data_IF_247010346814
#
_entry.id   IF_247010346814
#
_cell.length_a   1.000
_cell.length_b   1.000
_cell.length_c   1.000
_cell.angle_alpha   90.00
_cell.angle_beta   90.00
_cell.angle_gamma   90.00
#
_symmetry.space_group_name_H-M   'P 1'
#
loop_
_entity.id
_entity.type
_entity.pdbx_description
1 polymer ?
#
# COMPACT_ATOMS: atom_id res chain seq x y z
N UNK A 1 4.58 13.01 -12.28
CA UNK A 1 4.27 12.50 -11.26
C UNK A 1 5.81 12.11 -10.36
N UNK A 2 6.12 12.00 -9.30
CA UNK A 2 7.20 11.94 -8.21
C UNK A 2 7.39 10.81 -8.03
N UNK A 3 8.63 9.98 -7.74
CA UNK A 3 8.92 9.04 -7.53
C UNK A 3 10.18 8.95 -7.45
N UNK A 4 11.23 7.46 -6.35
CA UNK A 4 12.08 7.41 -6.15
C UNK A 4 12.21 6.15 -7.27
N UNK A 5 13.52 5.87 -7.76
CA UNK A 5 13.91 4.78 -8.59
C UNK A 5 15.39 4.59 -8.13
N UNK A 6 15.77 3.48 -8.44
CA UNK A 6 17.23 2.50 -8.56
C UNK A 6 16.83 1.13 -8.47
N UNK A 7 18.14 1.38 -8.94
CA UNK A 7 18.78 -0.19 -9.90
C UNK A 7 18.17 -0.49 -11.04
N UNK A 8 18.41 -1.73 -11.89
CA UNK A 8 18.42 -2.02 -13.48
C UNK A 8 17.58 -3.42 -13.09
N UNK A 9 16.91 -3.84 -14.41
CA UNK A 9 16.79 -4.99 -14.39
C UNK A 9 15.15 -5.34 -14.53
N UNK A 10 14.55 -6.10 -14.05
CA UNK A 10 12.76 -6.23 -14.40
C UNK A 10 12.20 -5.10 -13.33
N UNK A 11 11.50 -4.48 -13.57
CA UNK A 11 11.11 -3.32 -12.79
C UNK A 11 9.86 -4.06 -11.35
N UNK A 12 9.61 -3.50 -10.37
CA UNK A 12 9.32 -3.61 -9.47
C UNK A 12 8.15 -2.02 -8.74
N UNK A 13 7.24 -1.92 -9.22
CA UNK A 13 6.19 -0.56 -8.74
C UNK A 13 6.20 -0.69 -7.16
N UNK A 14 6.61 -0.07 -6.68
CA UNK A 14 5.90 0.06 -5.27
C UNK A 14 4.71 1.29 -5.30
N UNK A 15 3.67 0.92 -4.25
CA UNK A 15 3.00 1.28 -3.83
C UNK A 15 2.59 2.01 -2.63
N UNK A 16 2.67 2.90 -2.13
CA UNK A 16 2.12 3.16 -0.38
C UNK A 16 1.13 3.42 0.02
N UNK A 17 0.95 2.95 1.02
CA UNK A 17 -0.04 3.19 1.98
C UNK A 17 -0.85 4.67 2.19
N UNK A 18 -2.12 5.00 2.73
CA UNK A 18 -2.24 5.93 2.97
C UNK A 18 -1.64 6.96 4.15
N UNK A 19 -1.37 8.09 3.94
CA UNK A 19 -0.45 8.96 5.03
C UNK A 19 1.19 9.00 5.13
N UNK A 20 1.33 7.82 3.92
CA UNK A 20 2.88 7.89 3.03
C UNK A 20 3.33 8.38 1.93
N UNK A 21 4.84 8.29 1.54
CA UNK A 21 5.11 8.87 0.31
C UNK A 21 5.97 7.62 -0.15
N UNK A 22 6.97 7.40 -1.40
CA UNK A 22 7.69 7.04 -2.13
C UNK A 22 8.79 6.78 -0.78
N UNK A 23 9.31 7.37 0.01
CA UNK A 23 10.55 6.93 0.97
C UNK A 23 9.90 5.95 1.79
N UNK A 24 8.67 5.32 2.28
CA UNK A 24 8.49 3.90 2.99
C UNK A 24 8.77 3.08 2.31
N UNK A 25 9.13 2.93 1.15
CA UNK A 25 9.83 1.56 0.44
C UNK A 25 11.51 2.22 0.25
N UNK A 26 12.08 2.82 1.10
CA UNK A 26 13.59 3.07 0.94
C UNK A 26 14.08 1.92 1.06
N UNK A 27 13.94 0.75 2.43
CA UNK A 27 14.92 -0.30 2.53
C UNK A 27 14.41 -1.17 1.44
N UNK A 28 13.08 -1.00 0.48
CA UNK A 28 12.71 -2.04 -0.60
C UNK A 28 13.76 -1.83 -1.68
N UNK A 29 13.92 0.07 -1.86
CA UNK A 29 15.16 0.74 -3.13
C UNK A 29 16.46 -0.09 -3.11
N UNK A 30 16.44 0.42 -1.86
CA UNK A 30 18.03 -0.08 -0.97
C UNK A 30 18.33 -1.60 -1.64
N UNK A 31 17.95 -2.22 -0.92
CA UNK A 31 17.95 -4.22 -0.75
C UNK A 31 17.89 -4.94 -1.99
N UNK A 32 16.53 -4.43 -2.87
CA UNK A 32 16.41 -5.12 -4.21
C UNK A 32 16.94 -4.92 -5.46
N UNK A 33 17.50 -2.79 -5.06
CA UNK A 33 17.91 -2.86 -6.59
C UNK A 33 19.25 -3.35 -6.51
N UNK A 34 20.01 -4.28 -6.47
CA UNK A 34 20.95 -5.24 -6.60
C UNK A 34 20.25 -5.91 -8.16
N UNK A 35 19.22 -6.38 -7.87
CA UNK A 35 18.33 -7.57 -8.72
C UNK A 35 17.21 -7.43 -9.85
N UNK A 36 16.82 -5.42 -9.11
CA UNK A 36 15.53 -4.92 -10.01
C UNK A 36 15.62 -3.60 -10.16
N UNK A 37 15.13 -2.78 -11.21
CA UNK A 37 14.44 -1.52 -11.30
C UNK A 37 13.30 -1.15 -9.88
N UNK A 38 13.66 -0.70 -9.28
CA UNK A 38 12.61 -0.36 -7.82
C UNK A 38 12.36 0.71 -8.33
N UNK A 39 10.87 1.02 -8.30
CA UNK A 39 10.13 2.23 -8.33
C UNK A 39 9.45 2.57 -7.29
N UNK A 40 9.64 3.43 -6.69
CA UNK A 40 8.24 3.90 -5.51
C UNK A 40 7.80 5.25 -5.71
N UNK A 41 6.54 5.07 -6.27
CA UNK A 41 5.45 6.23 -6.67
C UNK A 41 5.38 7.28 -5.33
N UNK A 42 5.12 8.45 -5.37
CA UNK A 42 4.20 9.47 -4.62
C UNK A 42 3.06 9.41 -5.40
N UNK A 43 1.91 8.72 -4.20
CA UNK A 43 0.35 9.08 -4.50
C UNK A 43 0.17 10.13 -5.26
N UNK A 44 -0.56 10.52 -6.16
CA UNK A 44 -1.28 11.83 -6.57
C UNK A 44 -2.06 12.50 -6.09
N UNK A 45 -1.28 13.73 -5.77
CA UNK A 45 -2.43 14.35 -4.91
C UNK A 45 -3.50 15.05 -5.53
N UNK A 46 -4.81 14.34 -4.90
CA UNK A 46 -6.09 15.13 -5.18
C UNK A 46 -6.16 16.37 -5.65
N UNK A 47 -5.42 17.68 -4.85
CA UNK A 47 -5.35 18.71 -4.92
C UNK A 47 -4.66 19.41 -5.92
N UNK A 48 -3.64 18.55 -6.03
CA UNK A 48 -2.19 19.82 -7.02
C UNK A 48 -2.37 19.68 -8.57
N UNK A 49 -2.79 18.53 -9.50
CA UNK A 49 -3.05 18.47 -10.91
C UNK A 49 -3.81 18.43 -11.85
N UNK A 50 -5.16 17.66 -11.15
CA UNK A 50 -5.92 17.08 -12.09
C UNK A 50 -7.41 17.44 -11.10
N UNK A 51 -8.74 18.12 -12.48
CA UNK A 51 -9.76 17.92 -11.87
C UNK A 51 -10.40 16.32 -11.68
N UNK A 52 -10.20 15.61 -11.45
CA UNK A 52 -10.24 13.85 -11.31
C UNK A 52 -10.53 13.59 -9.98
N UNK A 53 -11.96 12.99 -9.51
CA UNK A 53 -11.86 12.77 -8.24
C UNK A 53 -10.75 11.41 -7.83
N UNK A 54 -11.20 11.64 -6.56
CA UNK A 54 -9.98 10.42 -5.95
C UNK A 54 -10.37 9.00 -5.92
N UNK A 55 -9.91 8.55 -6.80
CA UNK A 55 -11.14 7.01 -6.98
C UNK A 55 -9.89 5.57 -7.49
N UNK A 56 -10.16 4.62 -7.11
CA UNK A 56 -9.04 3.54 -6.96
C UNK A 56 -9.25 3.57 -8.61
N UNK A 57 -10.17 3.56 -9.99
CA UNK A 57 -9.84 3.68 -11.01
C UNK A 57 -8.41 4.82 -12.04
N UNK A 58 -8.87 5.93 -11.42
CA UNK A 58 -7.80 7.12 -11.41
C UNK A 58 -6.58 6.85 -10.98
N UNK A 59 -6.63 6.25 -9.60
CA UNK A 59 -5.49 5.79 -9.01
C UNK A 59 -4.79 4.98 -9.62
N UNK A 60 -5.31 3.64 -10.29
CA UNK A 60 -4.60 3.09 -10.99
C UNK A 60 -4.22 3.34 -12.51
N UNK A 61 -5.00 4.07 -13.23
CA UNK A 61 -4.74 4.56 -13.97
C UNK A 61 -3.65 5.61 -13.93
N UNK A 62 -3.23 6.10 -12.81
CA UNK A 62 -2.15 6.92 -12.52
C UNK A 62 -0.93 6.00 -12.56
N UNK A 63 -0.68 5.05 -12.07
CA UNK A 63 0.04 4.40 -11.96
C UNK A 63 0.62 3.32 -12.93
N UNK A 64 -0.45 3.37 -14.21
CA UNK A 64 -0.10 2.78 -15.68
C UNK A 64 0.38 4.56 -16.17
N UNK A 65 0.18 5.35 -15.89
CA UNK A 65 0.49 7.03 -16.73
C UNK A 65 2.13 6.78 -16.20
N UNK A 66 2.36 6.35 -14.91
CA UNK A 66 4.13 6.20 -14.42
C UNK A 66 4.63 5.85 -15.08
N UNK A 67 4.26 4.08 -15.08
CA UNK A 67 4.95 3.33 -16.03
C UNK A 67 5.20 3.66 -17.87
N UNK A 68 3.91 4.03 -18.23
CA UNK A 68 4.23 4.97 -19.10
C UNK A 68 5.24 5.94 -19.72
N UNK A 69 5.28 6.54 -18.71
CA UNK A 69 6.18 8.06 -18.63
C UNK A 69 7.84 7.25 -18.49
N UNK A 70 8.25 5.99 -18.25
CA UNK A 70 9.34 5.17 -17.78
C UNK A 70 9.16 4.40 -18.93
N UNK A 71 8.89 3.90 -20.24
CA UNK A 71 9.08 3.13 -21.05
C UNK A 71 8.71 1.74 -20.68
N UNK A 72 7.99 1.74 -19.17
CA UNK A 72 7.56 0.09 -18.53
C UNK A 72 6.52 -0.30 -19.19
N UNK A 73 6.83 -1.32 -20.09
CA UNK A 73 5.69 -1.97 -20.83
C UNK A 73 5.17 -3.07 -19.77
N UNK A 74 5.76 -3.54 -18.45
CA UNK A 74 5.02 -4.40 -17.45
C UNK A 74 5.78 -4.45 -16.34
N UNK A 75 5.25 -4.97 -14.99
CA UNK A 75 6.39 -4.92 -14.26
C UNK A 75 5.20 -5.84 -13.19
N UNK A 76 6.34 -6.22 -12.11
CA UNK A 76 5.64 -6.60 -10.81
C UNK A 76 5.50 -5.19 -9.82
N UNK A 77 4.55 -6.01 -9.24
CA UNK A 77 3.70 -4.78 -7.82
C UNK A 77 4.06 -4.76 -6.64
N UNK A 78 4.34 -3.94 -5.94
CA UNK A 78 4.50 -4.39 -4.37
C UNK A 78 3.61 -3.22 -3.59
N UNK A 79 2.07 -3.66 -3.40
CA UNK A 79 1.43 -2.27 -2.66
C UNK A 79 1.45 -2.85 -0.89
N UNK A 80 1.73 -1.89 -0.01
CA UNK A 80 1.24 -1.41 1.28
C UNK A 80 -0.02 -1.27 1.40
N UNK A 81 -0.92 -1.53 2.08
CA UNK A 81 -2.43 -0.99 2.54
C UNK A 81 -3.47 -0.50 1.16
N UNK A 82 -3.16 0.93 1.45
CA UNK A 82 -4.36 1.24 0.35
C UNK A 82 -3.60 0.53 -0.69
N UNK A 83 -1.99 1.10 -1.13
CA UNK A 83 -1.30 0.61 -2.05
C UNK A 83 -1.73 -0.42 -2.97
N UNK A 84 -1.76 -1.66 -1.29
CA UNK A 84 -2.02 -2.58 -2.09
C UNK A 84 -3.46 -2.82 -2.88
N UNK A 85 -4.44 -2.24 -2.06
CA UNK A 85 -5.92 -2.11 -2.89
C UNK A 85 -5.81 -1.61 -4.55
N UNK A 86 -4.75 -0.60 -4.63
CA UNK A 86 -4.34 0.18 -6.12
C UNK A 86 -3.71 -0.84 -6.71
N UNK A 87 -2.70 -2.03 -6.16
CA UNK A 87 -2.09 -3.44 -6.79
C UNK A 87 -3.14 -4.26 -7.70
N UNK A 88 -4.23 -4.46 -6.79
CA UNK A 88 -5.76 -5.50 -7.05
C UNK A 88 -6.18 -4.54 -8.27
N UNK A 89 -6.69 -3.29 -8.20
CA UNK A 89 -6.99 -2.53 -9.18
C UNK A 89 -6.65 -2.77 -10.56
N UNK A 90 -5.24 -2.34 -10.44
CA UNK A 90 -4.24 -1.96 -11.62
C UNK A 90 -4.33 -3.84 -12.04
N UNK A 91 -4.14 -4.60 -11.71
CA UNK A 91 -4.59 -6.27 -12.28
C UNK A 91 -6.02 -5.99 -13.12
N UNK A 92 -6.78 -5.52 -11.94
CA UNK A 92 -8.49 -5.87 -12.60
C UNK A 92 -8.53 -5.06 -14.05
N UNK A 93 -8.30 -4.22 -14.38
CA UNK A 93 -7.98 -2.78 -15.56
C UNK A 93 -6.90 -3.65 -16.46
N UNK A 94 -6.05 -4.05 -15.92
CA UNK A 94 -5.08 -4.11 -17.46
C UNK A 94 -4.09 -5.47 -16.92
N UNK A 95 -4.57 -6.69 -16.61
CA UNK A 95 -3.81 -7.99 -16.65
C UNK A 95 -2.57 -7.47 -17.03
N UNK A 96 -2.39 -7.54 -18.44
CA UNK A 96 -1.15 -7.53 -19.03
C UNK A 96 0.03 -6.80 -18.93
N UNK A 97 -0.02 -5.94 -17.44
CA UNK A 97 1.18 -4.75 -17.29
C UNK A 97 1.31 -5.41 -16.22
N UNK A 98 0.41 -6.18 -15.54
CA UNK A 98 0.93 -6.86 -14.40
C UNK A 98 1.92 -8.23 -14.14
N UNK A 99 2.78 -8.16 -14.17
CA UNK A 99 3.65 -9.61 -13.99
C UNK A 99 3.12 -10.65 -12.82
N UNK A 100 3.15 -9.99 -11.30
CA UNK A 100 2.65 -10.32 -10.54
C UNK A 100 2.32 -9.23 -9.12
N UNK A 101 2.10 -9.53 -8.10
CA UNK A 101 1.27 -8.63 -6.93
C UNK A 101 2.14 -9.32 -5.64
N UNK A 102 3.00 -8.58 -4.95
CA UNK A 102 2.98 -8.48 -3.47
C UNK A 102 2.16 -7.80 -3.07
N UNK A 103 1.10 -8.18 -2.04
CA UNK A 103 -0.06 -7.46 -0.76
C UNK A 103 0.95 -7.03 0.43
N UNK A 104 1.05 -6.49 0.89
CA UNK A 104 1.76 -6.02 2.54
C UNK A 104 0.49 -4.90 3.28
N UNK A 105 -0.42 -6.13 3.83
CA UNK A 105 -0.95 -5.15 5.15
C UNK A 105 -2.40 -5.31 3.94
N UNK A 106 -2.92 -5.45 3.22
CA UNK A 106 -3.92 -5.03 2.23
C UNK A 106 -5.22 -5.99 2.04
N UNK A 107 -6.69 -5.37 1.83
CA UNK A 107 -7.81 -6.09 2.09
C UNK A 107 -8.45 -6.09 0.90
N UNK A 108 -9.14 -6.87 0.18
CA UNK A 108 -10.07 -7.35 -0.90
C UNK A 108 -11.38 -6.00 -0.45
N UNK A 109 -11.68 -5.31 0.40
CA UNK A 109 -12.34 -4.92 0.46
C UNK A 109 -12.18 -3.88 1.84
N UNK A 110 -13.12 -2.59 1.84
CA UNK A 110 -12.99 -2.08 3.40
C UNK A 110 -14.92 -2.21 3.71
N UNK A 111 -14.40 -2.09 5.20
CA UNK A 111 -15.49 -2.17 6.00
C UNK A 111 -16.31 -3.47 5.81
N UNK A 112 -17.71 -3.22 6.80
CA UNK A 112 -18.34 -4.45 7.10
C UNK A 112 -19.58 -4.56 5.95
N UNK A 113 -20.77 -5.11 6.01
CA UNK A 113 -22.24 -5.18 5.62
C UNK A 113 -22.53 -3.94 5.07
N UNK A 114 -22.39 -3.45 6.39
CA UNK A 114 -23.19 -1.44 6.11
C UNK A 114 -22.42 -0.90 6.33
N UNK A 115 -22.82 0.94 6.21
CA UNK A 115 -22.00 1.67 6.10
C UNK A 115 -21.77 2.11 7.95
N UNK A 116 -22.00 1.44 9.26
CA UNK A 116 -22.20 1.70 10.11
C UNK A 116 -20.49 1.92 10.14
N UNK A 117 -19.64 0.70 9.78
CA UNK A 117 -18.15 0.74 10.54
C UNK A 117 -17.40 1.91 9.28
N UNK A 118 -17.80 1.77 7.97
CA UNK A 118 -17.80 2.92 7.47
C UNK A 118 -17.88 4.35 8.04
N UNK A 119 -18.38 4.76 8.28
CA UNK A 119 -19.34 5.93 8.99
C UNK A 119 -18.46 6.09 10.27
N UNK A 120 -18.40 5.26 11.19
CA UNK A 120 -17.08 4.96 12.96
C UNK A 120 -15.82 5.03 12.08
N UNK A 121 -15.42 4.55 11.14
CA UNK A 121 -13.86 4.88 10.98
C UNK A 121 -13.77 6.43 10.27
N UNK A 122 -14.59 6.74 9.77
CA UNK A 122 -14.17 8.04 8.88
C UNK A 122 -14.33 8.98 10.57
N UNK A 123 -15.63 8.93 11.06
CA UNK A 123 -15.64 9.84 12.31
C UNK A 123 -14.26 9.60 13.33
N UNK A 124 -14.20 8.98 13.57
CA UNK A 124 -12.81 8.50 15.00
C UNK A 124 -11.60 8.98 14.00
N UNK A 125 -11.41 8.99 12.69
CA UNK A 125 -10.21 9.16 11.97
C UNK A 125 -10.04 10.60 11.90
N UNK A 126 -10.87 11.77 11.19
CA UNK A 126 -11.78 12.84 11.39
C UNK A 126 -11.88 13.81 12.46
N UNK A 127 -12.84 13.39 13.65
CA UNK A 127 -12.78 13.89 15.12
C UNK A 127 -11.67 14.74 15.27
N UNK A 128 -10.44 13.99 15.53
CA UNK A 128 -9.36 15.31 16.04
C UNK A 128 -8.64 16.62 15.11
N UNK A 129 -8.92 16.19 13.75
CA UNK A 129 -9.03 17.25 13.51
C UNK A 129 -9.83 18.25 13.23
N UNK A 130 -11.35 17.97 13.20
CA UNK A 130 -12.67 19.11 13.89
C UNK A 130 -12.26 19.41 14.67
N UNK A 131 -11.80 18.98 15.62
CA UNK A 131 -11.50 19.08 17.15
C UNK A 131 -10.41 20.33 17.45
N UNK A 132 -9.22 20.34 16.08
CA UNK A 132 -8.48 21.45 15.80
C UNK A 132 -7.56 21.04 16.53
N UNK A 133 -6.98 19.60 16.08
CA UNK A 133 -6.02 18.99 16.14
C UNK A 133 -5.25 19.34 14.64
N UNK A 134 -3.67 19.15 14.46
CA UNK A 134 -3.02 19.50 13.12
C UNK A 134 -3.03 17.88 12.64
N UNK A 135 -2.34 18.04 11.44
CA UNK A 135 -1.73 16.58 10.97
C UNK A 135 -1.02 15.87 11.21
N UNK A 136 0.01 17.08 12.14
CA UNK A 136 1.04 16.37 12.83
C UNK A 136 1.13 16.08 14.14
N UNK A 137 -0.29 15.94 14.74
CA UNK A 137 -0.62 15.56 15.93
C UNK A 137 -1.56 14.17 15.93
N UNK A 138 -1.99 14.74 14.92
CA UNK A 138 -2.74 13.09 14.59
C UNK A 138 -1.76 12.19 13.92
N UNK A 139 -0.82 12.33 13.29
CA UNK A 139 0.41 11.46 12.97
C UNK A 139 1.13 10.84 13.99
N UNK A 140 1.45 12.02 15.15
CA UNK A 140 2.28 11.46 16.19
C UNK A 140 1.68 10.88 17.22
N UNK A 141 0.12 10.30 17.36
CA UNK A 141 -0.87 9.99 17.90
C UNK A 141 -0.86 8.40 17.10
N UNK A 142 -1.00 8.34 15.77
CA UNK A 142 -1.64 7.02 15.26
C UNK A 142 -0.57 5.97 14.69
N UNK A 143 0.72 6.86 14.08
CA UNK A 143 1.86 6.36 13.52
C UNK A 143 2.53 5.61 14.33
N UNK A 144 2.88 5.42 15.47
CA UNK A 144 3.36 4.64 16.19
C UNK A 144 2.56 3.22 16.62
N UNK A 145 1.77 3.85 17.10
CA UNK A 145 0.58 2.29 16.76
C UNK A 145 0.54 1.15 15.73
N UNK A 146 1.17 1.79 14.68
CA UNK A 146 1.12 1.16 13.81
C UNK A 146 2.53 0.28 13.21
N UNK A 147 3.04 0.18 14.32
CA UNK A 147 4.65 -0.32 14.53
C UNK A 147 4.55 -1.38 15.68
N UNK A 148 6.04 -2.69 15.59
CA UNK A 148 6.12 -3.20 16.57
C UNK A 148 6.71 -2.47 17.78
N UNK A 149 7.28 -2.86 18.91
CA UNK A 149 7.79 -2.33 20.45
C UNK A 149 9.25 -2.07 19.70
N UNK A 150 9.76 -3.49 18.90
CA UNK A 150 11.55 -3.07 18.45
C UNK A 150 11.57 -2.76 17.61
N UNK A 151 10.23 -2.13 16.56
CA UNK A 151 10.68 -0.72 15.71
C UNK A 151 11.95 0.19 15.89
N UNK A 152 12.63 0.05 14.21
CA UNK A 152 13.16 1.39 14.53
C UNK A 152 12.48 2.51 14.36
N UNK A 153 13.34 3.55 15.37
CA UNK A 153 12.38 4.64 15.60
C UNK A 153 12.77 5.89 14.69
N UNK A 154 14.21 5.24 13.88
CA UNK A 154 13.97 6.42 12.90
C UNK A 154 13.22 6.53 11.48
N UNK A 155 12.54 5.12 11.33
CA UNK A 155 11.56 4.72 10.33
C UNK A 155 10.05 5.40 11.30
N UNK A 156 9.87 5.29 12.48
CA UNK A 156 8.45 5.85 13.16
C UNK A 156 8.62 6.93 12.81
N UNK A 157 9.91 8.08 13.33
CA UNK A 157 9.83 9.48 13.09
C UNK A 157 9.62 10.14 11.55
N UNK A 158 10.12 9.26 10.72
CA UNK A 158 9.86 9.48 9.21
C UNK A 158 8.64 9.52 8.66
N UNK A 159 7.73 8.38 9.01
CA UNK A 159 6.48 8.28 9.02
C UNK A 159 5.70 8.75 9.78
N UNK A 160 6.00 9.41 10.82
CA UNK A 160 5.34 10.72 11.53
C UNK A 160 5.45 11.94 10.61
N UNK A 161 6.21 12.18 9.98
CA UNK A 161 7.15 13.56 9.22
C UNK A 161 5.89 13.50 8.00
N UNK A 162 6.32 12.65 7.38
CA UNK A 162 5.49 12.35 5.72
C UNK A 162 3.96 12.07 6.30
N UNK A 163 3.64 11.94 7.17
CA UNK A 163 2.04 12.07 7.62
C UNK A 163 1.37 13.15 7.81
N UNK A 164 2.18 14.02 9.01
CA UNK A 164 1.79 15.28 9.33
C UNK A 164 2.24 16.56 8.22
N UNK A 165 2.73 16.24 7.01
CA UNK A 165 2.93 16.99 5.85
C UNK A 165 1.75 17.00 4.80
N UNK A 166 0.93 16.28 5.25
CA UNK A 166 -0.20 15.91 4.41
C UNK A 166 -1.58 16.78 4.84
N UNK A 167 -1.75 17.97 3.92
CA UNK A 167 -3.23 18.63 4.13
C UNK A 167 -4.12 18.07 4.68
N UNK A 168 -5.03 18.65 5.74
CA UNK A 168 -5.82 18.00 6.28
C UNK A 168 -7.19 17.59 5.36
N UNK A 169 -7.64 18.07 4.31
CA UNK A 169 -8.50 18.20 2.92
C UNK A 169 -7.88 16.67 2.45
N UNK A 170 -6.28 16.48 1.79
CA UNK A 170 -6.30 15.87 1.66
C UNK A 170 -6.52 14.10 1.81
N UNK A 171 -5.67 14.06 3.81
CA UNK A 171 -6.35 13.08 4.39
C UNK A 171 -7.71 12.44 4.39
N UNK A 172 -8.36 13.87 4.28
CA UNK A 172 -9.95 13.46 4.02
C UNK A 172 -10.43 13.05 3.09
N UNK A 173 -9.87 13.18 1.45
CA UNK A 173 -10.23 12.85 0.75
C UNK A 173 -9.78 11.64 0.32
N UNK A 174 -8.43 10.48 1.13
CA UNK A 174 -7.54 9.80 0.86
C UNK A 174 -8.79 8.49 1.80
N UNK A 175 -8.90 9.15 2.97
CA UNK A 175 -10.01 8.39 3.68
C UNK A 175 -11.37 8.36 3.51
N UNK A 176 -11.86 9.25 2.56
CA UNK A 176 -13.39 8.89 1.67
C UNK A 176 -13.21 7.85 0.57
N UNK A 177 -12.08 7.97 -0.31
CA UNK A 177 -12.27 7.06 -0.95
C UNK A 177 -11.63 5.53 -0.74
N UNK A 178 -10.62 5.45 0.34
CA UNK A 178 -10.47 4.13 1.01
C UNK A 178 -11.49 3.86 1.12
N UNK A 179 -12.82 4.36 1.99
CA UNK A 179 -13.83 3.00 2.40
C UNK A 179 -14.89 2.75 1.05
N UNK A 180 -14.30 3.42 -0.31
CA UNK A 180 -15.09 2.86 -1.59
C UNK A 180 -15.06 1.28 -1.75
N UNK A 181 -13.39 0.99 -1.47
CA UNK A 181 -12.77 -0.16 -2.06
C UNK A 181 -13.69 -1.25 -1.62
N UNK A 182 -14.02 -1.99 -2.86
CA UNK A 182 -15.15 -3.12 -2.48
C UNK A 182 -14.39 -4.26 -3.61
N UNK A 183 -13.61 -5.14 -3.90
CA UNK A 183 -13.41 -6.35 -5.11
C UNK A 183 -13.38 -7.23 -4.39
N UNK A 184 -14.15 -8.12 -3.42
CA UNK A 184 -14.80 -8.96 -2.07
C UNK A 184 -14.62 -10.00 -4.12
N UNK A 185 -15.53 -10.14 -4.66
CA UNK A 185 -16.02 -11.26 -5.21
C UNK A 185 -14.87 -10.95 -6.77
N UNK A 186 -14.01 -10.04 -7.06
CA UNK A 186 -13.48 -9.46 -8.57
C UNK A 186 -12.04 -10.44 -8.59
N UNK A 187 -11.55 -10.28 -7.29
CA UNK A 187 -10.60 -11.05 -6.69
C UNK A 187 -10.03 -12.24 -7.11
N UNK A 188 -11.23 -12.91 -7.42
CA UNK A 188 -11.11 -14.17 -8.10
C UNK A 188 -10.49 -14.12 -9.36
N UNK A 189 -11.00 -12.92 -10.21
CA UNK A 189 -10.58 -12.88 -11.61
C UNK A 189 -8.99 -12.78 -11.63
N UNK A 190 -8.61 -12.72 -10.74
CA UNK A 190 -6.59 -12.10 -11.11
C UNK A 190 -5.97 -13.83 -11.41
N UNK A 191 -5.45 -13.66 -12.03
CA UNK A 191 -4.76 -14.78 -12.90
C UNK A 191 -3.34 -14.79 -12.25
N UNK A 192 -2.42 -13.28 -11.87
CA UNK A 192 -1.36 -12.62 -11.90
C UNK A 192 -0.93 -13.19 -10.20
N UNK A 193 0.63 -14.29 -10.33
CA UNK A 193 0.88 -14.99 -8.71
C UNK A 193 1.11 -13.85 -7.86
N UNK A 194 0.61 -14.06 -6.58
CA UNK A 194 0.08 -13.12 -5.83
C UNK A 194 0.78 -13.36 -4.56
N UNK A 195 2.00 -12.78 -3.50
CA UNK A 195 2.22 -12.88 -2.46
C UNK A 195 1.69 -11.82 -1.65
N UNK A 196 0.62 -12.80 -0.04
CA UNK A 196 -0.01 -11.93 0.32
C UNK A 196 0.78 -11.74 1.74
N UNK A 197 1.18 -11.09 2.33
CA UNK A 197 2.14 -10.26 3.33
C UNK A 197 1.47 -10.20 4.16
N UNK A 198 0.90 -10.49 5.47
CA UNK A 198 0.50 -10.72 6.98
C UNK A 198 1.50 -9.91 7.90
N UNK A 199 0.84 -9.22 9.13
CA UNK A 199 1.48 -8.93 10.09
C UNK A 199 0.55 -9.32 11.72
N UNK A 200 1.30 -10.03 12.54
CA UNK A 200 0.50 -10.74 13.41
C UNK A 200 -0.16 -9.30 14.31
N UNK A 201 0.58 -8.26 14.45
CA UNK A 201 0.51 -7.29 15.15
C UNK A 201 -1.09 -5.75 14.78
N UNK A 202 -0.96 -6.67 12.92
CA UNK A 202 -1.67 -5.31 12.55
C UNK A 202 -3.07 -5.32 12.78
N UNK A 203 -3.62 -4.38 13.09
CA UNK A 203 -4.90 -3.40 13.22
C UNK A 203 -5.90 -3.15 12.30
N UNK A 204 -5.24 -2.80 11.53
CA UNK A 204 -5.73 -2.03 10.20
C UNK A 204 -6.25 -3.53 8.86
N UNK A 205 -5.38 -4.29 8.78
CA UNK A 205 -5.65 -5.05 7.92
C UNK A 205 -5.05 -6.38 8.91
N UNK A 206 -5.95 -6.98 9.29
CA UNK A 206 -5.47 -8.19 10.53
C UNK A 206 -5.77 -9.56 9.51
N UNK A 207 -4.85 -10.19 10.08
CA UNK A 207 -3.77 -11.38 9.34
C UNK A 207 -5.26 -12.48 8.96
N UNK A 208 -6.15 -12.73 10.13
CA UNK A 208 -7.13 -13.43 9.33
C UNK A 208 -8.20 -13.33 8.14
N UNK A 209 -8.12 -12.03 8.00
CA UNK A 209 -8.30 -11.70 6.80
C UNK A 209 -7.88 -11.36 5.29
N UNK A 210 -6.56 -11.60 5.71
CA UNK A 210 -5.29 -11.69 4.61
C UNK A 210 -5.60 -13.17 4.07
N UNK A 211 -5.65 -13.71 5.16
CA UNK A 211 -5.38 -15.33 5.15
C UNK A 211 -6.43 -15.34 4.55
N UNK A 212 -8.13 -15.21 4.46
CA UNK A 212 -9.51 -15.67 3.62
C UNK A 212 -9.09 -14.96 1.91
N UNK A 213 -8.09 -14.18 2.02
CA UNK A 213 -7.98 -13.27 0.53
C UNK A 213 -7.38 -14.33 -0.20
N UNK A 214 -6.23 -14.51 0.55
CA UNK A 214 -5.28 -15.89 -0.15
C UNK A 214 -6.20 -17.14 -0.37
N UNK A 215 -7.06 -17.24 -0.02
CA UNK A 215 -7.55 -18.27 -0.26
C UNK A 215 -9.08 -18.21 -1.46
N UNK A 216 -9.27 -17.45 -1.68
CA UNK A 216 -9.77 -16.26 -3.38
C UNK A 216 -9.19 -16.70 -4.13
N UNK A 217 -7.72 -15.96 -3.92
CA UNK A 217 -7.10 -15.42 -5.25
C UNK A 217 -5.42 -17.34 -5.46
N UNK A 218 -6.53 -17.38 -6.83
CA UNK A 218 -5.80 -18.54 -7.50
C UNK A 218 -4.72 -18.98 -7.35
N UNK A 219 -3.91 -17.91 -7.62
CA UNK A 219 -2.03 -18.44 -7.77
C UNK A 219 -1.77 -17.22 -7.04
N UNK A 220 -2.05 -17.62 -5.52
CA UNK A 220 -1.40 -16.85 -3.95
C UNK A 220 -0.74 -17.66 -3.58
N UNK A 221 0.31 -17.12 -2.33
CA UNK A 221 1.28 -17.52 -1.33
C UNK A 221 0.94 -16.58 0.00
N UNK A 222 0.68 -16.72 0.88
CA UNK A 222 0.39 -16.57 2.56
C UNK A 222 1.20 -16.49 3.38
N UNK A 223 1.64 -15.51 3.79
CA UNK A 223 3.00 -15.55 4.53
C UNK A 223 2.86 -13.93 5.63
N UNK A 224 3.05 -15.18 7.17
CA UNK A 224 2.98 -14.14 8.37
C UNK A 224 3.93 -13.69 8.85
N UNK A 225 4.26 -12.49 9.24
CA UNK A 225 5.05 -11.68 9.85
C UNK A 225 5.02 -11.75 11.52
N UNK A 226 5.21 -12.49 12.78
CA UNK A 226 5.49 -12.09 13.63
C UNK A 226 6.08 -11.29 14.54
N UNK A 227 5.83 -10.74 15.61
CA UNK A 227 6.04 -9.05 15.96
C UNK A 227 6.48 -8.49 14.98
N UNK A 228 5.17 -7.98 13.90
CA UNK A 228 5.34 -6.86 12.45
C UNK A 228 3.71 -6.03 13.00
N UNK A 229 3.86 -4.56 12.57
CA UNK A 229 2.99 -3.97 12.88
C UNK A 229 2.14 -3.86 11.18
N UNK A 230 1.78 -2.51 11.31
CA UNK A 230 1.00 -2.39 9.92
C UNK A 230 2.22 -2.09 9.43
N UNK A 231 2.81 -1.40 9.78
CA UNK A 231 4.52 -0.62 8.69
C UNK A 231 5.16 -1.68 8.41
N UNK A 232 4.92 -2.50 7.81
CA UNK A 232 5.84 -4.35 7.68
C UNK A 232 6.97 -4.18 6.97
N UNK A 233 6.79 -3.07 6.03
CA UNK A 233 8.11 -2.69 5.16
C UNK A 233 8.66 -1.70 5.68
N UNK A 234 8.63 -1.03 6.83
CA UNK A 234 9.60 -0.18 7.65
C UNK A 234 9.91 -1.07 8.96
N UNK A 235 8.96 -2.26 9.29
CA UNK A 235 8.90 -2.62 11.10
C UNK A 235 10.10 -4.05 10.45
N UNK A 236 9.78 -4.83 9.74
CA UNK A 236 10.80 -5.88 9.72
C UNK A 236 10.78 -5.74 7.52
N UNK A 237 12.08 -4.93 8.13
CA UNK A 237 12.10 -4.90 6.08
C UNK A 237 12.92 -6.06 5.80
N UNK A 238 13.75 -6.40 6.41
CA UNK A 238 14.74 -7.46 5.81
C UNK A 238 13.43 -8.73 5.54
N UNK A 239 12.84 -8.82 6.79
CA UNK A 239 11.83 -10.28 5.99
C UNK A 239 11.19 -10.30 4.99
N UNK A 240 10.82 -8.76 4.99
CA UNK A 240 9.59 -8.45 3.73
C UNK A 240 10.47 -8.55 2.57
N UNK A 241 11.71 -8.33 2.43
CA UNK A 241 12.74 -8.42 0.93
C UNK A 241 13.08 -9.74 1.15
N UNK A 242 12.86 -10.57 1.99
CA UNK A 242 13.57 -11.56 1.86
C UNK A 242 12.18 -12.65 0.80
N UNK A 243 11.08 -12.32 1.42
CA UNK A 243 9.85 -13.19 0.80
C UNK A 243 9.85 -12.62 -0.43
N UNK A 244 9.41 -10.79 -0.36
CA UNK A 244 9.45 -10.04 -2.15
C UNK A 244 10.86 -10.90 -3.24
N UNK A 245 11.66 -11.33 -2.77
CA UNK A 245 13.01 -11.74 -3.25
C UNK A 245 12.56 -12.99 -3.69
N UNK A 246 12.40 -13.97 -2.81
CA UNK A 246 12.09 -15.17 -2.86
C UNK A 246 10.85 -15.59 -3.90
N UNK A 247 9.95 -14.75 -3.42
CA UNK A 247 8.71 -14.81 -4.21
C UNK A 247 8.60 -14.45 -6.22
N UNK A 248 9.61 -13.65 -6.35
CA UNK A 248 10.23 -13.14 -7.84
C UNK A 248 10.37 -14.07 -8.63
N UNK A 249 12.14 -14.48 -7.37
CA UNK A 249 12.56 -15.47 -8.29
C UNK A 249 12.07 -16.51 -8.39
N UNK A 250 11.14 -17.17 -7.95
CA UNK A 250 10.30 -18.38 -8.08
C UNK A 250 9.56 -18.36 -9.44
N UNK A 251 9.39 -17.14 -10.11
CA UNK A 251 8.59 -16.82 -11.26
C UNK A 251 9.59 -16.79 -12.80
N UNK A 252 10.35 -16.61 -12.32
CA UNK A 252 11.76 -16.74 -13.75
C UNK A 252 11.95 -18.47 -14.01
#
# INVERSE_FOLDING_TARGET
MSYLSKGNGPTILCLHGLGLNSESFEPQLDELSDEFNVVAWNMPNPGSTSSKAMNFDNLANSGFQLLDSLDIKSCHVVGHSMGGMIALEMALINPDRIKSISLLGATSAFGGKDDTFKNSFLSSRLRPLSEGHTMKEVAQYNVPLMFSEDANQEYITRSIEAMGKISTNEYRLALECLTTFNRRTEISFIEQPCCLIAASLDQAAPARTMKKMSEKIKNSSYHLIDNCGHMMQLDKPEKINTIIRAFLKGLT
#
